data_IF_064347880961
#
_entry.id   IF_064347880961
#
_cell.length_a   1.000
_cell.length_b   1.000
_cell.length_c   1.000
_cell.angle_alpha   90.00
_cell.angle_beta   90.00
_cell.angle_gamma   90.00
#
_symmetry.space_group_name_H-M   'P 1'
#
loop_
_entity.id
_entity.type
_entity.pdbx_description
1 polymer ?
#
# COMPACT_ATOMS: atom_id res chain seq x y z
N UNK A 1 2.95 57.14 -3.04
CA UNK A 1 2.06 56.20 -3.92
C UNK A 1 3.16 55.13 -2.76
N UNK A 2 2.18 54.50 -2.31
CA UNK A 2 2.61 53.17 -1.59
C UNK A 2 2.42 51.92 -1.86
N UNK A 3 3.12 50.93 -2.96
CA UNK A 3 2.72 50.24 -3.58
C UNK A 3 2.93 48.94 -2.75
N UNK A 4 2.35 48.03 -2.36
CA UNK A 4 2.59 46.92 -1.62
C UNK A 4 2.49 45.79 -2.62
N UNK A 5 3.61 44.76 -2.38
CA UNK A 5 4.16 43.43 -3.71
C UNK A 5 3.48 42.40 -2.57
N UNK A 6 2.26 41.83 -3.66
CA UNK A 6 1.77 40.72 -2.73
C UNK A 6 2.79 39.87 -2.85
N UNK A 7 3.66 39.03 -1.87
CA UNK A 7 4.31 37.73 -2.40
C UNK A 7 3.37 36.70 -2.76
N UNK A 8 3.88 36.04 -3.83
CA UNK A 8 2.67 34.86 -4.35
C UNK A 8 3.26 33.49 -3.51
N UNK A 9 2.92 32.63 -2.66
CA UNK A 9 3.29 31.63 -2.11
C UNK A 9 3.33 30.24 -2.85
N UNK A 10 3.77 30.05 -3.80
CA UNK A 10 4.11 28.34 -4.62
C UNK A 10 3.73 27.28 -3.73
N UNK A 11 2.37 26.90 -3.17
CA UNK A 11 2.31 26.08 -2.45
C UNK A 11 2.92 24.50 -3.49
N UNK A 12 3.83 24.04 -3.86
CA UNK A 12 3.97 22.76 -4.35
C UNK A 12 3.43 21.41 -4.13
N UNK A 13 2.69 21.24 -4.17
CA UNK A 13 2.24 20.24 -3.88
C UNK A 13 2.88 19.08 -4.27
N UNK A 14 3.65 18.46 -2.86
CA UNK A 14 4.70 17.46 -3.13
C UNK A 14 4.04 16.05 -3.85
N UNK A 15 4.45 15.53 -4.74
CA UNK A 15 3.62 14.48 -5.46
C UNK A 15 3.50 13.05 -4.01
N UNK A 16 2.30 13.09 -3.95
CA UNK A 16 1.89 12.44 -3.28
C UNK A 16 1.67 11.15 -4.12
N UNK A 17 2.84 10.38 -3.49
CA UNK A 17 3.25 9.09 -3.92
C UNK A 17 2.01 7.84 -3.03
N UNK A 18 0.31 7.30 -4.23
CA UNK A 18 -0.44 7.30 -3.71
C UNK A 18 -0.06 5.39 -2.85
N UNK A 19 0.05 5.30 -1.83
CA UNK A 19 0.54 4.09 -1.01
C UNK A 19 -0.80 3.25 -0.91
N UNK A 20 -1.00 2.12 -1.50
CA UNK A 20 -1.86 1.42 -1.18
C UNK A 20 -2.07 0.60 0.27
N UNK A 21 -3.28 1.43 0.16
CA UNK A 21 -4.34 0.74 1.37
C UNK A 21 -5.27 -0.34 1.30
N UNK A 22 -4.95 -1.21 2.00
CA UNK A 22 -5.97 -2.23 2.23
C UNK A 22 -6.42 -2.62 3.44
N UNK A 23 -7.44 -3.20 3.72
CA UNK A 23 -8.01 -3.91 4.74
C UNK A 23 -7.31 -4.93 5.24
N UNK A 24 -7.31 -4.79 6.77
CA UNK A 24 -6.95 -6.21 7.10
C UNK A 24 -7.53 -7.26 6.87
N UNK A 25 -7.29 -8.49 7.11
CA UNK A 25 -7.88 -9.52 6.54
C UNK A 25 -8.47 -10.63 7.91
N UNK A 26 -9.92 -11.03 7.37
CA UNK A 26 -10.47 -11.43 8.50
C UNK A 26 -9.97 -12.30 9.42
N UNK A 27 -10.44 -12.20 10.22
CA UNK A 27 -9.51 -12.84 11.65
C UNK A 27 -7.81 -12.90 11.77
N UNK A 28 -7.32 -11.70 11.02
CA UNK A 28 -6.02 -11.41 11.51
C UNK A 28 -6.03 -9.55 12.15
N UNK A 29 -5.30 -9.94 12.90
CA UNK A 29 -4.66 -8.54 13.53
C UNK A 29 -3.81 -7.78 13.30
N UNK A 30 -2.70 -8.46 12.26
CA UNK A 30 -1.61 -7.87 11.62
C UNK A 30 -1.88 -8.00 10.04
N UNK A 31 -0.85 -6.61 9.96
CA UNK A 31 -0.66 -6.58 8.35
C UNK A 31 0.21 -7.28 7.76
N UNK A 32 -0.02 -7.62 6.45
CA UNK A 32 0.98 -8.49 6.00
C UNK A 32 2.20 -8.24 5.55
N UNK A 33 3.34 -8.85 5.17
CA UNK A 33 4.62 -8.59 4.81
C UNK A 33 4.45 -7.56 3.68
N UNK A 34 5.10 -6.36 4.07
CA UNK A 34 5.52 -5.02 3.18
C UNK A 34 4.11 -4.28 3.15
N UNK A 35 3.22 -3.82 4.45
CA UNK A 35 2.41 -3.32 4.80
C UNK A 35 2.67 -2.67 5.80
N UNK A 36 2.20 -1.49 6.43
CA UNK A 36 2.43 -0.96 7.92
C UNK A 36 1.09 -0.87 8.18
N UNK A 37 0.52 -1.19 9.58
CA UNK A 37 -0.79 -0.91 10.44
C UNK A 37 -0.51 0.74 10.40
N UNK A 38 -1.78 1.14 10.00
CA UNK A 38 -2.14 2.35 9.96
C UNK A 38 -2.72 2.69 11.37
N UNK A 39 -2.45 1.72 12.61
CA UNK A 39 -3.22 1.53 13.60
C UNK A 39 -5.19 1.94 13.86
N UNK A 40 -5.64 0.92 13.29
CA UNK A 40 -6.87 0.59 12.75
C UNK A 40 -7.03 -0.64 11.87
N UNK A 41 -8.09 -1.02 11.10
CA UNK A 41 -8.48 -1.92 10.52
C UNK A 41 -7.80 -1.71 9.16
N UNK A 42 -6.95 -1.06 8.65
CA UNK A 42 -6.17 -1.10 7.69
C UNK A 42 -4.64 -0.81 8.01
N UNK A 43 -3.76 -1.27 6.50
CA UNK A 43 -2.82 -1.60 6.21
C UNK A 43 -2.29 -0.85 5.19
N UNK A 44 -1.03 -0.08 4.93
CA UNK A 44 -0.78 1.08 3.87
C UNK A 44 0.89 0.37 3.46
N UNK A 45 0.70 0.07 2.02
CA UNK A 45 2.10 0.01 1.48
C UNK A 45 3.14 1.03 0.78
N UNK A 46 4.27 0.97 1.22
CA UNK A 46 4.89 2.25 0.55
C UNK A 46 5.27 1.91 -1.24
N UNK A 47 5.34 0.76 -1.61
CA UNK A 47 5.12 0.66 -2.78
C UNK A 47 4.11 -0.08 -3.38
N UNK A 48 3.53 0.05 -4.70
CA UNK A 48 2.39 -0.20 -5.14
C UNK A 48 2.53 -1.78 -6.04
N UNK A 49 1.60 -2.88 -5.53
CA UNK A 49 1.52 -3.94 -6.01
C UNK A 49 0.61 -5.19 -5.64
N UNK A 50 -0.10 -5.72 -6.79
CA UNK A 50 -1.41 -6.24 -6.82
C UNK A 50 -1.08 -7.16 -5.66
N UNK A 51 -2.52 -7.50 -4.32
CA UNK A 51 -2.73 -8.34 -3.67
C UNK A 51 -3.99 -8.72 -3.81
N UNK A 52 -4.59 -9.96 -3.38
CA UNK A 52 -6.02 -10.67 -2.74
C UNK A 52 -5.76 -11.69 -1.82
N UNK A 53 -7.01 -11.35 -0.98
CA UNK A 53 -6.92 -12.06 0.01
C UNK A 53 -7.02 -13.57 0.09
N UNK A 54 -6.61 -14.79 0.68
CA UNK A 54 -6.41 -16.03 0.43
C UNK A 54 -7.99 -16.85 0.92
N UNK A 55 -8.78 -15.86 2.12
CA UNK A 55 -9.64 -16.22 2.56
C UNK A 55 -9.51 -17.77 3.02
N UNK A 56 -8.84 -17.80 3.77
CA UNK A 56 -8.41 -19.62 4.12
C UNK A 56 -7.55 -20.43 3.02
N UNK A 57 -7.71 -20.26 1.83
CA UNK A 57 -7.26 -20.80 0.71
C UNK A 57 -5.60 -20.46 0.70
N UNK A 58 -4.82 -21.46 -0.35
CA UNK A 58 -3.64 -21.55 -0.73
C UNK A 58 -3.58 -20.84 -1.86
N UNK A 59 -2.71 -19.66 -1.91
CA UNK A 59 -2.70 -18.67 -2.94
C UNK A 59 -2.47 -19.23 -4.46
N UNK A 60 -2.96 -18.80 -5.58
CA UNK A 60 -3.53 -19.29 -6.64
C UNK A 60 -1.75 -19.59 -7.44
N UNK A 61 -1.79 -19.95 -8.58
CA UNK A 61 -0.51 -20.08 -9.53
C UNK A 61 -0.12 -18.55 -9.95
N UNK A 62 1.29 -18.42 -9.76
CA UNK A 62 1.61 -17.25 -9.69
C UNK A 62 1.31 -16.22 -8.74
N UNK A 63 1.13 -16.35 -7.56
CA UNK A 63 0.70 -15.76 -6.25
C UNK A 63 1.69 -15.97 -5.39
N UNK A 64 1.85 -15.31 -4.45
CA UNK A 64 2.61 -15.54 -3.22
C UNK A 64 2.68 -15.34 -1.93
N UNK A 65 2.26 -15.92 -0.45
CA UNK A 65 1.80 -15.99 0.39
C UNK A 65 2.55 -14.81 1.48
N UNK A 66 1.93 -13.79 1.64
CA UNK A 66 2.44 -12.43 2.65
C UNK A 66 2.09 -12.29 3.66
N UNK A 67 1.10 -13.73 4.00
CA UNK A 67 0.97 -13.92 5.81
C UNK A 67 -0.19 -12.92 5.73
N UNK A 68 -0.61 -12.76 7.20
CA UNK A 68 -1.96 -12.29 7.57
C UNK A 68 -2.78 -12.26 6.56
N UNK A 69 -3.47 -13.35 5.72
CA UNK A 69 -4.62 -13.49 4.40
C UNK A 69 -4.65 -13.12 3.72
N UNK A 70 -3.42 -12.92 2.99
CA UNK A 70 -3.10 -12.19 2.09
C UNK A 70 -2.07 -13.03 0.60
N UNK A 71 -2.36 -12.78 -0.50
CA UNK A 71 -1.12 -13.23 -1.27
C UNK A 71 -1.04 -12.50 -2.10
N UNK A 72 0.70 -11.72 -2.84
CA UNK A 72 0.54 -10.87 -3.71
C UNK A 72 0.82 -11.90 -5.18
N UNK A 73 0.42 -11.15 -5.95
CA UNK A 73 1.35 -11.86 -7.74
C UNK A 73 2.81 -11.26 -7.98
N UNK A 74 2.91 -12.19 -7.95
CA UNK A 74 4.54 -12.26 -8.74
C UNK A 74 5.13 -11.17 -9.28
N UNK A 75 5.44 -10.47 -10.06
CA UNK A 75 6.24 -10.05 -10.91
C UNK A 75 7.70 -10.71 -11.53
N UNK A 76 7.42 -10.77 -12.79
CA UNK A 76 8.44 -11.36 -13.20
C UNK A 76 8.44 -12.86 -13.14
N UNK A 77 9.29 -13.72 -14.03
CA UNK A 77 9.77 -15.05 -13.84
C UNK A 77 10.11 -15.68 -12.41
N UNK A 78 10.86 -14.89 -11.41
CA UNK A 78 11.06 -15.18 -10.22
C UNK A 78 10.39 -14.77 -8.95
N UNK A 79 9.84 -13.70 -9.11
CA UNK A 79 9.08 -13.51 -8.36
C UNK A 79 9.88 -12.36 -7.38
N UNK A 80 11.10 -11.51 -7.48
CA UNK A 80 11.99 -10.90 -7.21
C UNK A 80 11.25 -9.85 -7.71
N UNK A 81 11.41 -8.57 -6.78
CA UNK A 81 11.26 -7.10 -7.33
C UNK A 81 12.37 -6.68 -8.31
#
# INVERSE_FOLDING_TARGET
MLSTVAGALWLTASPVLAQKEIPKAAGHEQCPLGYVNTLGTTCVSPIYYEVAPTNGQACKEGWMNIGAGYCKKKKGPLGIF
#
